data_IF_039113530424
#
_entry.id   IF_039113530424
#
_cell.length_a   1.000
_cell.length_b   1.000
_cell.length_c   1.000
_cell.angle_alpha   90.00
_cell.angle_beta   90.00
_cell.angle_gamma   90.00
#
_symmetry.space_group_name_H-M   'P 1'
#
loop_
_entity.id
_entity.type
_entity.pdbx_description
1 polymer ?
#
# COMPACT_ATOMS: atom_id res chain seq x y z
N UNK A 1 25.16 -18.74 -17.70
CA UNK A 1 23.52 -19.11 -17.57
C UNK A 1 22.96 -18.13 -18.68
N UNK A 2 23.97 -17.35 -19.64
CA UNK A 2 23.36 -16.54 -20.54
C UNK A 2 24.04 -16.30 -22.23
N UNK A 3 25.16 -17.72 -22.17
CA UNK A 3 25.81 -17.47 -23.32
C UNK A 3 24.98 -17.25 -24.71
N UNK A 4 24.17 -17.77 -24.73
CA UNK A 4 23.05 -18.68 -25.81
C UNK A 4 21.85 -17.64 -26.39
N UNK A 5 21.93 -16.29 -25.90
CA UNK A 5 21.03 -14.97 -25.58
C UNK A 5 21.43 -14.04 -27.08
N UNK A 6 21.24 -14.14 -27.61
CA UNK A 6 21.11 -13.32 -29.16
C UNK A 6 19.76 -12.15 -29.30
N UNK A 7 20.33 -10.95 -28.78
CA UNK A 7 18.95 -10.31 -28.98
C UNK A 7 19.17 -9.22 -30.47
N UNK A 8 18.47 -9.24 -31.26
CA UNK A 8 18.24 -8.90 -32.50
C UNK A 8 17.55 -7.56 -32.25
N UNK A 9 18.13 -6.27 -32.69
CA UNK A 9 17.53 -5.05 -32.87
C UNK A 9 17.25 -5.01 -33.84
N UNK A 10 15.02 -4.86 -34.35
CA UNK A 10 14.57 -4.69 -35.55
C UNK A 10 15.19 -3.69 -35.73
N UNK A 11 15.44 -2.47 -35.18
CA UNK A 11 15.60 -0.85 -35.95
C UNK A 11 16.69 -0.63 -35.85
N UNK A 12 17.70 -1.10 -36.56
CA UNK A 12 19.43 -0.91 -36.97
C UNK A 12 20.08 0.19 -37.11
N UNK A 13 19.13 1.16 -37.13
CA UNK A 13 19.19 2.83 -37.80
C UNK A 13 19.02 3.95 -36.18
N UNK A 14 18.52 3.57 -35.41
CA UNK A 14 18.48 4.15 -33.77
C UNK A 14 19.44 4.39 -33.34
N UNK A 15 19.98 5.24 -32.88
CA UNK A 15 21.70 5.34 -31.80
C UNK A 15 20.55 5.16 -30.18
N UNK A 16 20.61 4.62 -29.70
CA UNK A 16 20.36 4.80 -28.32
C UNK A 16 21.63 5.16 -27.15
N UNK A 17 21.02 5.49 -25.72
CA UNK A 17 21.93 6.00 -25.09
C UNK A 17 21.90 5.31 -23.78
N UNK A 18 23.17 5.14 -23.38
CA UNK A 18 23.34 3.98 -22.31
C UNK A 18 24.18 5.38 -21.39
N UNK A 19 23.70 5.13 -20.25
CA UNK A 19 24.59 6.11 -19.10
C UNK A 19 24.21 5.26 -17.94
N UNK A 20 25.80 5.10 -17.09
CA UNK A 20 26.19 4.21 -16.09
C UNK A 20 26.63 5.46 -15.39
N UNK A 21 25.90 5.57 -13.83
CA UNK A 21 26.48 6.60 -12.71
C UNK A 21 26.96 5.79 -11.47
N UNK A 22 27.97 5.78 -10.57
CA UNK A 22 28.10 4.95 -9.43
C UNK A 22 27.80 6.61 -8.37
N UNK A 23 27.40 6.21 -7.63
CA UNK A 23 27.07 6.88 -6.55
C UNK A 23 27.65 6.58 -5.17
N UNK A 24 28.43 7.42 -4.57
CA UNK A 24 29.51 7.04 -3.39
C UNK A 24 28.46 8.23 -2.10
N UNK A 25 27.91 7.25 -1.17
CA UNK A 25 27.33 7.92 0.12
C UNK A 25 28.33 8.97 0.22
N UNK A 26 27.82 10.41 0.77
CA UNK A 26 28.35 11.24 1.61
C UNK A 26 27.81 11.24 3.07
N UNK A 27 28.64 12.25 3.49
CA UNK A 27 28.37 12.57 4.79
C UNK A 27 27.25 13.02 5.45
N UNK A 28 26.49 13.51 4.59
CA UNK A 28 25.01 14.28 4.80
C UNK A 28 23.92 13.32 4.06
N UNK A 29 24.18 12.25 3.33
CA UNK A 29 23.47 11.24 2.63
C UNK A 29 23.57 10.52 2.22
N UNK A 30 22.96 9.09 3.18
CA UNK A 30 23.10 8.09 2.81
C UNK A 30 22.88 7.17 1.48
N UNK A 31 23.34 5.80 0.88
CA UNK A 31 23.43 5.28 -0.49
C UNK A 31 21.44 5.40 -0.76
N UNK A 32 20.85 5.10 -0.30
CA UNK A 32 19.37 4.78 -0.65
C UNK A 32 18.83 6.88 -1.27
N UNK A 33 19.26 7.68 -0.22
CA UNK A 33 19.01 8.99 -0.29
C UNK A 33 19.71 9.83 -1.35
N UNK A 34 21.24 9.62 -1.60
CA UNK A 34 21.50 9.89 -2.73
C UNK A 34 21.21 8.84 -4.06
N UNK A 35 20.56 7.82 -4.14
CA UNK A 35 19.99 7.03 -5.18
C UNK A 35 18.90 8.10 -5.66
N UNK A 36 18.08 8.18 -4.61
CA UNK A 36 16.49 9.24 -5.18
C UNK A 36 16.97 10.39 -5.52
N UNK A 37 17.69 11.46 -5.20
CA UNK A 37 17.89 12.44 -5.59
C UNK A 37 18.32 12.19 -7.24
N UNK A 38 19.80 11.19 -7.23
CA UNK A 38 20.55 11.17 -8.68
C UNK A 38 18.87 11.09 -9.69
N UNK A 39 18.61 9.80 -9.20
CA UNK A 39 16.71 9.57 -9.94
C UNK A 39 16.03 10.64 -10.55
N UNK A 40 15.91 11.59 -9.78
CA UNK A 40 15.20 13.07 -9.43
C UNK A 40 15.72 13.60 -10.44
N UNK A 41 16.86 13.90 -10.47
CA UNK A 41 17.81 14.79 -11.54
C UNK A 41 17.95 14.39 -13.00
N UNK A 42 17.72 12.90 -12.75
CA UNK A 42 17.67 12.32 -14.14
C UNK A 42 16.40 12.58 -14.84
N UNK A 43 15.28 11.70 -14.39
CA UNK A 43 13.92 12.29 -14.46
C UNK A 43 13.41 13.20 -15.32
N UNK A 44 14.14 14.94 -14.56
CA UNK A 44 14.44 16.40 -14.51
C UNK A 44 14.85 16.67 -15.88
N UNK A 45 15.76 16.36 -15.96
CA UNK A 45 16.83 16.54 -17.12
C UNK A 45 15.99 15.67 -18.27
N UNK A 46 15.53 14.49 -18.45
CA UNK A 46 15.14 14.13 -19.51
C UNK A 46 13.79 14.77 -20.22
N UNK A 47 12.53 15.13 -19.16
CA UNK A 47 11.79 15.93 -19.13
C UNK A 47 12.80 17.59 -19.96
N UNK A 48 13.41 17.90 -19.48
CA UNK A 48 13.99 18.98 -20.01
C UNK A 48 14.34 18.98 -21.37
N UNK A 49 14.70 17.91 -21.64
CA UNK A 49 15.32 17.25 -23.31
C UNK A 49 14.06 17.13 -23.81
N UNK A 50 12.71 17.39 -23.67
CA UNK A 50 11.46 17.19 -24.17
C UNK A 50 10.84 15.27 -24.22
N UNK A 51 11.58 14.67 -22.98
CA UNK A 51 11.09 13.58 -22.64
C UNK A 51 9.23 13.47 -21.83
N UNK A 52 8.21 12.94 -22.39
CA UNK A 52 7.03 12.63 -21.63
C UNK A 52 7.36 11.95 -20.24
N UNK A 53 6.67 12.52 -19.25
CA UNK A 53 6.38 11.91 -17.73
C UNK A 53 6.03 10.05 -18.04
N UNK A 54 5.05 10.20 -18.93
CA UNK A 54 4.50 8.53 -19.79
C UNK A 54 5.44 7.58 -20.68
N UNK A 55 6.61 8.31 -20.90
CA UNK A 55 7.47 7.51 -22.04
C UNK A 55 8.64 6.75 -20.83
N UNK A 56 8.66 7.86 -19.74
CA UNK A 56 9.70 7.41 -18.80
C UNK A 56 9.09 6.28 -17.65
N UNK A 57 10.23 5.13 -17.94
CA UNK A 57 9.87 3.84 -16.91
C UNK A 57 11.36 3.77 -16.00
N UNK A 58 11.34 3.41 -14.56
CA UNK A 58 12.20 3.18 -13.29
C UNK A 58 11.97 1.26 -13.43
N UNK A 59 12.76 1.21 -13.59
CA UNK A 59 13.19 -0.32 -13.33
C UNK A 59 13.96 -0.43 -11.47
N UNK A 60 13.35 -1.58 -10.90
CA UNK A 60 13.99 -1.94 -9.74
C UNK A 60 14.15 -3.10 -9.80
N UNK A 61 15.44 -3.44 -9.01
CA UNK A 61 15.53 -4.96 -8.28
C UNK A 61 14.90 -5.87 -7.48
N UNK A 62 13.97 -4.99 -6.38
CA UNK A 62 13.26 -4.99 -5.70
C UNK A 62 12.29 -4.36 -5.07
N UNK A 63 10.84 -4.84 -5.30
CA UNK A 63 9.47 -4.10 -5.13
C UNK A 63 9.79 -3.21 -3.69
N UNK A 64 10.26 -3.83 -3.02
CA UNK A 64 10.21 -2.60 -1.68
C UNK A 64 10.77 -1.31 -1.79
N UNK A 65 11.76 -1.11 -2.82
CA UNK A 65 12.40 0.05 -3.04
C UNK A 65 11.26 1.37 -3.99
N UNK A 66 10.20 0.38 -4.55
CA UNK A 66 8.90 1.17 -5.11
C UNK A 66 7.96 2.35 -4.26
N UNK A 67 7.65 2.00 -3.21
CA UNK A 67 7.07 2.95 -2.07
C UNK A 67 7.96 4.51 -1.93
N UNK A 68 9.06 3.95 -1.63
CA UNK A 68 10.03 4.79 -1.26
C UNK A 68 10.29 5.90 -2.53
N UNK A 69 10.09 5.36 -4.02
CA UNK A 69 10.85 6.21 -5.02
C UNK A 69 9.60 6.87 -5.06
N UNK A 70 7.99 6.37 -5.19
CA UNK A 70 7.07 6.59 -5.32
C UNK A 70 6.60 8.06 -4.22
N UNK A 71 6.69 7.97 -2.58
CA UNK A 71 6.76 8.63 -2.28
C UNK A 71 7.34 9.61 -2.40
N UNK A 72 8.97 9.44 -2.39
CA UNK A 72 9.96 10.90 -3.07
C UNK A 72 9.63 11.35 -4.21
N UNK A 73 8.94 10.81 -4.96
CA UNK A 73 8.49 11.47 -6.26
C UNK A 73 7.25 12.15 -6.45
N UNK A 74 6.14 11.81 -5.79
CA UNK A 74 5.07 12.49 -5.05
C UNK A 74 5.55 13.64 -3.84
N UNK A 75 6.46 13.88 -2.87
CA UNK A 75 6.53 15.10 -2.21
C UNK A 75 7.70 15.69 -2.65
N UNK A 76 8.58 15.43 -3.39
CA UNK A 76 9.92 16.41 -3.81
C UNK A 76 9.47 16.73 -5.14
N UNK A 77 9.24 15.71 -5.99
CA UNK A 77 8.98 16.83 -7.07
C UNK A 77 7.52 16.70 -7.60
N UNK A 78 6.53 16.39 -6.91
CA UNK A 78 4.95 16.58 -7.65
C UNK A 78 4.83 15.39 -9.13
N UNK A 79 5.33 14.50 -8.63
CA UNK A 79 5.24 13.64 -10.07
C UNK A 79 4.76 12.31 -9.53
N UNK A 80 3.42 11.65 -10.06
CA UNK A 80 2.32 10.89 -9.69
C UNK A 80 3.46 9.37 -10.65
N UNK A 81 4.31 8.55 -9.90
CA UNK A 81 4.88 7.32 -10.00
C UNK A 81 3.43 6.12 -9.90
N UNK A 82 3.38 5.10 -11.19
CA UNK A 82 2.63 4.14 -11.40
C UNK A 82 3.23 2.95 -11.33
N UNK A 83 3.10 2.54 -10.71
CA UNK A 83 3.48 1.12 -10.37
C UNK A 83 2.17 0.17 -10.27
N UNK A 84 2.72 -1.68 -10.70
CA UNK A 84 1.87 -2.75 -10.32
C UNK A 84 1.35 -3.06 -8.78
N UNK A 85 2.62 -2.28 -7.93
CA UNK A 85 2.73 -2.80 -6.09
C UNK A 85 1.95 -1.58 -5.89
N UNK A 86 1.35 -0.28 -6.62
CA UNK A 86 0.30 0.10 -6.09
C UNK A 86 -0.61 0.19 -6.23
N UNK A 87 -1.36 -1.15 -6.97
CA UNK A 87 -2.92 -1.91 -7.03
C UNK A 87 -2.67 -2.40 -6.72
N UNK A 88 -1.87 -2.93 -5.60
CA UNK A 88 -1.93 -4.18 -4.73
C UNK A 88 -2.99 -3.78 -3.68
N UNK A 89 -4.11 -5.09 -3.40
CA UNK A 89 -5.24 -4.80 -2.10
C UNK A 89 -4.59 -4.32 -0.74
N UNK A 90 -3.25 -4.78 -0.70
CA UNK A 90 -2.36 -4.47 0.22
C UNK A 90 -2.05 -2.97 0.64
N UNK A 91 -1.98 -2.29 -0.05
CA UNK A 91 -1.58 -1.01 -0.84
C UNK A 91 -2.66 0.30 0.07
N UNK A 92 -4.13 -0.75 0.07
CA UNK A 92 -5.18 0.31 0.52
C UNK A 92 -4.91 0.75 2.09
N UNK A 93 -5.10 1.39 2.31
CA UNK A 93 -5.18 1.76 4.22
C UNK A 93 -6.48 1.62 4.71
N UNK A 94 -7.51 1.86 3.61
CA UNK A 94 -8.96 0.94 4.28
C UNK A 94 -9.09 -0.08 4.58
N UNK A 95 -8.38 -0.82 3.19
CA UNK A 95 -8.52 -2.56 3.83
C UNK A 95 -7.33 -2.79 4.95
N UNK A 96 -6.09 -2.21 4.73
CA UNK A 96 -5.29 -2.63 6.04
C UNK A 96 -6.57 -2.46 7.37
N UNK A 97 -6.86 -1.07 7.43
CA UNK A 97 -7.33 -1.13 9.03
C UNK A 97 -8.67 -1.93 9.17
N UNK A 98 -9.28 -2.90 7.91
CA UNK A 98 -10.20 -3.51 8.19
C UNK A 98 -9.40 -4.92 8.59
N UNK A 99 -8.21 -5.35 8.25
CA UNK A 99 -7.40 -6.37 8.27
C UNK A 99 -7.11 -6.04 10.28
N UNK A 100 -6.45 -5.19 10.16
CA UNK A 100 -5.94 -4.87 11.56
C UNK A 100 -7.18 -4.66 12.62
N UNK A 101 -8.73 -4.55 12.05
CA UNK A 101 -9.69 -4.53 13.32
C UNK A 101 -9.94 -5.95 13.30
N UNK A 102 -10.03 -6.86 11.84
CA UNK A 102 -10.38 -8.41 12.14
C UNK A 102 -8.94 -8.70 13.18
N UNK A 103 -7.76 -8.62 12.55
CA UNK A 103 -7.10 -9.11 13.36
C UNK A 103 -7.19 -8.48 15.18
N UNK A 104 -7.28 -7.62 15.44
CA UNK A 104 -7.95 -7.47 16.88
C UNK A 104 -8.99 -8.16 17.23
N UNK A 105 -10.09 -8.22 16.81
CA UNK A 105 -11.50 -9.54 16.95
C UNK A 105 -10.85 -11.04 16.93
N UNK A 106 -10.17 -11.04 16.12
CA UNK A 106 -9.64 -12.60 15.95
C UNK A 106 -8.78 -13.00 17.97
N UNK A 107 -7.71 -12.24 17.86
CA UNK A 107 -7.49 -11.96 18.98
C UNK A 107 -7.32 -10.69 19.74
N UNK A 108 -7.56 -10.47 20.49
CA UNK A 108 -7.84 -8.91 21.60
C UNK A 108 -6.30 -8.81 21.91
N UNK A 109 -5.68 -9.94 21.95
CA UNK A 109 -3.99 -9.47 22.62
C UNK A 109 -3.10 -9.19 21.32
N UNK A 110 -3.71 -8.60 20.21
CA UNK A 110 -3.04 -8.14 19.38
C UNK A 110 -2.56 -7.30 19.05
N UNK A 111 -1.27 -6.50 20.32
CA UNK A 111 -0.98 -5.40 20.30
C UNK A 111 -0.74 -4.71 19.21
N UNK A 112 -0.27 -5.46 18.00
CA UNK A 112 0.19 -4.74 17.13
C UNK A 112 -1.06 -3.98 15.97
N UNK A 113 -1.76 -5.08 15.88
CA UNK A 113 -2.74 -5.00 15.34
C UNK A 113 -3.48 -3.61 16.04
N UNK A 114 -3.95 -3.34 16.87
CA UNK A 114 -4.27 -2.33 17.73
C UNK A 114 -3.90 -1.23 17.64
N UNK A 115 -2.37 -1.39 18.00
CA UNK A 115 -1.54 0.20 17.59
C UNK A 115 -1.65 0.43 15.99
N UNK A 116 -2.04 -0.26 14.99
CA UNK A 116 -1.46 -0.01 13.33
C UNK A 116 -3.32 0.64 13.22
N UNK A 117 -3.98 0.13 13.54
CA UNK A 117 -5.58 0.63 13.70
C UNK A 117 -5.97 2.21 14.32
N UNK A 118 -5.43 2.04 15.03
CA UNK A 118 -5.41 3.34 16.30
C UNK A 118 -4.56 4.22 15.53
N UNK A 119 -3.76 4.06 15.07
CA UNK A 119 -2.72 5.19 14.52
C UNK A 119 -3.40 5.44 13.12
N UNK A 120 -3.93 4.44 12.20
CA UNK A 120 -4.42 4.96 10.98
C UNK A 120 -5.58 5.68 11.04
N UNK A 121 -6.54 5.21 12.20
CA UNK A 121 -8.03 6.09 12.61
C UNK A 121 -7.68 6.99 13.19
N UNK A 122 -6.81 7.85 13.50
CA UNK A 122 -6.73 9.14 14.15
C UNK A 122 -6.00 9.57 13.70
N UNK A 123 -4.75 9.68 12.56
CA UNK A 123 -4.30 10.31 11.69
C UNK A 123 -4.91 10.33 10.18
N UNK A 124 -5.75 8.95 9.41
CA UNK A 124 -6.20 9.29 8.39
C UNK A 124 -8.10 9.48 7.99
N UNK A 125 -8.24 9.28 9.43
CA UNK A 125 -9.92 9.23 9.44
C UNK A 125 -10.17 10.89 10.47
N UNK A 126 -9.51 10.79 11.35
CA UNK A 126 -9.72 11.75 12.31
C UNK A 126 -8.90 13.15 12.25
N UNK A 127 -7.61 13.24 11.58
CA UNK A 127 -6.96 14.07 10.86
C UNK A 127 -5.80 14.98 12.20
N UNK A 128 -5.53 13.77 13.66
CA UNK A 128 -5.07 14.28 15.16
C UNK A 128 -3.51 14.14 14.91
N UNK A 129 -2.96 13.48 13.88
CA UNK A 129 -1.55 13.18 13.98
C UNK A 129 -1.12 12.85 15.23
N UNK A 130 -1.80 11.48 15.59
CA UNK A 130 -1.22 10.58 16.27
C UNK A 130 0.28 10.03 16.00
N UNK A 131 1.34 10.34 17.15
CA UNK A 131 2.61 9.75 16.64
C UNK A 131 2.67 7.91 17.75
N UNK A 132 3.07 7.07 17.23
CA UNK A 132 4.01 5.82 18.22
C UNK A 132 4.47 5.80 18.91
N UNK A 133 5.14 6.98 19.93
CA UNK A 133 5.64 7.23 20.61
C UNK A 133 4.39 7.48 21.74
N UNK A 134 3.55 8.31 21.53
CA UNK A 134 2.38 8.55 22.48
C UNK A 134 1.66 7.14 22.57
N UNK A 135 1.43 5.71 21.67
CA UNK A 135 0.90 4.59 22.06
C UNK A 135 1.77 4.00 22.97
N UNK A 136 3.25 4.32 23.05
CA UNK A 136 3.72 3.63 24.14
C UNK A 136 3.68 3.92 25.56
N UNK A 137 2.57 5.46 25.66
CA UNK A 137 2.55 5.85 26.95
C UNK A 137 1.11 5.41 27.36
N UNK A 138 0.04 4.93 26.05
CA UNK A 138 -1.32 5.34 26.83
C UNK A 138 -1.74 3.96 25.94
N UNK A 139 -2.72 3.16 26.55
CA UNK A 139 -3.60 2.31 26.08
C UNK A 139 -4.00 2.86 24.60
N UNK A 140 -3.63 2.16 23.33
CA UNK A 140 -4.07 2.21 22.01
C UNK A 140 -5.92 1.93 22.06
N UNK A 141 -6.61 1.30 23.05
CA UNK A 141 -7.98 1.72 23.10
C UNK A 141 -8.69 2.91 23.56
N UNK A 142 -7.63 4.09 23.70
CA UNK A 142 -8.43 5.17 23.97
C UNK A 142 -8.72 5.53 22.63
N UNK A 143 -8.08 5.30 21.44
CA UNK A 143 -7.37 6.12 20.24
C UNK A 143 -8.55 5.53 19.25
N UNK A 144 -9.34 4.05 19.39
CA UNK A 144 -10.56 3.87 18.54
C UNK A 144 -11.69 4.07 18.98
N UNK A 145 -12.61 3.64 18.06
CA UNK A 145 -13.94 4.03 18.04
C UNK A 145 -14.28 3.58 19.35
N UNK A 146 -15.28 4.61 20.35
CA UNK A 146 -16.44 4.04 21.48
C UNK A 146 -17.47 2.34 20.92
N UNK A 147 -17.62 2.86 19.82
CA UNK A 147 -18.66 2.00 19.07
C UNK A 147 -18.17 0.33 18.80
N UNK A 148 -16.48 0.85 18.20
CA UNK A 148 -15.80 -0.82 18.04
C UNK A 148 -15.68 -1.37 18.74
N UNK A 149 -15.14 -0.71 20.42
CA UNK A 149 -15.04 -1.62 21.79
C UNK A 149 -16.19 -1.69 22.52
N UNK A 150 -16.99 -1.11 22.57
CA UNK A 150 -18.67 -1.69 23.13
C UNK A 150 -19.40 -2.86 22.14
N UNK A 151 -19.26 -2.93 21.00
CA UNK A 151 -19.80 -3.99 20.40
C UNK A 151 -18.68 -5.06 19.72
N UNK A 152 -17.51 -5.07 20.40
CA UNK A 152 -16.56 -5.99 19.90
C UNK A 152 -17.20 -7.29 20.08
N UNK A 153 -18.36 -8.25 21.02
CA UNK A 153 -18.40 -9.35 21.15
C UNK A 153 -19.65 -9.75 20.27
N UNK A 154 -20.02 -8.73 20.08
CA UNK A 154 -21.64 -8.90 18.87
C UNK A 154 -20.74 -8.98 17.41
N UNK A 155 -19.68 -7.88 17.37
CA UNK A 155 -19.14 -8.07 16.12
C UNK A 155 -18.19 -9.13 15.46
N UNK A 156 -17.78 -9.89 16.91
CA UNK A 156 -17.11 -11.34 16.98
C UNK A 156 -18.06 -12.53 16.26
N UNK A 157 -19.22 -12.43 16.16
CA UNK A 157 -20.01 -13.28 16.10
C UNK A 157 -21.26 -12.51 14.33
N UNK A 158 -20.75 -11.91 14.04
CA UNK A 158 -21.32 -11.40 12.68
C UNK A 158 -20.83 -12.12 11.55
N UNK A 159 -21.30 -12.92 10.86
CA UNK A 159 -20.51 -13.35 9.23
C UNK A 159 -19.66 -12.31 8.77
N UNK A 160 -18.92 -12.93 8.30
CA UNK A 160 -18.03 -11.82 7.66
C UNK A 160 -18.18 -10.72 6.45
N UNK A 161 -18.83 -10.96 5.64
CA UNK A 161 -19.30 -9.81 4.35
C UNK A 161 -19.91 -8.33 5.60
N UNK A 162 -20.90 -8.83 6.07
CA UNK A 162 -21.72 -7.91 6.97
C UNK A 162 -20.52 -7.33 8.61
N UNK A 163 -20.05 -8.07 8.77
CA UNK A 163 -19.28 -7.57 9.42
C UNK A 163 -17.77 -6.42 8.61
N UNK A 164 -17.17 -6.96 7.96
CA UNK A 164 -16.39 -5.59 7.26
C UNK A 164 -17.81 -4.46 6.88
N UNK A 165 -18.65 -5.06 6.58
CA UNK A 165 -19.79 -3.27 6.32
C UNK A 165 -19.94 -2.08 7.57
N UNK A 166 -20.11 -3.44 8.66
CA UNK A 166 -20.28 -2.10 10.03
C UNK A 166 -18.79 -1.85 10.01
N UNK A 167 -17.29 -2.54 10.19
CA UNK A 167 -16.35 -2.06 10.33
C UNK A 167 -15.73 -0.72 9.49
N UNK A 168 -16.84 -0.80 8.47
CA UNK A 168 -16.85 0.05 6.93
C UNK A 168 -17.20 1.37 7.89
N UNK A 169 -18.32 1.35 8.65
CA UNK A 169 -19.20 2.65 8.95
C UNK A 169 -18.72 2.80 10.07
N UNK A 170 -18.25 1.74 11.45
CA UNK A 170 -17.80 2.69 12.73
C UNK A 170 -16.49 3.46 12.72
N UNK A 171 -15.13 2.90 11.16
CA UNK A 171 -14.27 3.53 11.28
C UNK A 171 -14.81 4.61 10.39
N UNK A 172 -15.82 4.78 9.79
CA UNK A 172 -15.87 6.04 8.95
C UNK A 172 -15.26 6.10 7.85
N UNK A 173 -14.68 4.81 7.03
CA UNK A 173 -13.61 4.85 6.10
C UNK A 173 -14.06 5.36 4.79
N UNK A 174 -15.24 5.96 4.41
CA UNK A 174 -15.82 6.47 3.64
C UNK A 174 -14.87 7.96 3.35
N UNK A 175 -14.56 8.53 4.25
CA UNK A 175 -13.96 9.85 4.71
C UNK A 175 -12.26 9.36 3.98
N UNK A 176 -11.99 8.68 3.66
CA UNK A 176 -10.49 7.97 3.13
C UNK A 176 -10.33 8.42 1.64
N UNK A 177 -9.95 9.33 1.54
CA UNK A 177 -9.49 9.27 0.01
C UNK A 177 -9.38 8.14 -0.89
N UNK A 178 -9.68 8.13 -2.01
CA UNK A 178 -8.67 7.55 -3.41
C UNK A 178 -9.09 5.89 -2.92
N UNK A 179 -9.90 5.23 -1.99
CA UNK A 179 -9.82 4.26 -1.86
C UNK A 179 -11.04 3.31 -2.76
N UNK A 180 -12.11 3.97 -3.28
CA UNK A 180 -13.04 3.29 -3.94
C UNK A 180 -12.51 2.30 -4.76
N UNK A 181 -11.48 2.13 -5.60
CA UNK A 181 -11.48 0.94 -6.70
C UNK A 181 -11.20 -0.54 -5.86
N UNK A 182 -10.34 -0.19 -4.44
CA UNK A 182 -9.54 -1.20 -3.82
C UNK A 182 -10.75 -1.74 -3.01
N UNK A 183 -11.82 -0.83 -2.67
CA UNK A 183 -12.76 -1.14 -1.96
C UNK A 183 -13.62 -2.23 -2.33
N UNK A 184 -13.81 -2.01 -3.64
CA UNK A 184 -14.95 -2.61 -4.76
C UNK A 184 -14.57 -4.07 -4.88
N UNK A 185 -12.93 -4.03 -5.22
CA UNK A 185 -12.16 -5.52 -5.73
C UNK A 185 -11.85 -5.98 -4.65
N UNK A 186 -11.78 -5.38 -3.15
CA UNK A 186 -11.51 -6.07 -1.53
C UNK A 186 -13.22 -7.45 -1.56
N UNK A 187 -14.60 -6.13 -1.46
CA UNK A 187 -15.96 -6.97 -1.51
C UNK A 187 -15.94 -8.03 -2.37
N UNK A 188 -15.24 -7.62 -3.63
CA UNK A 188 -15.67 -8.47 -4.66
C UNK A 188 -15.06 -9.78 -4.09
N UNK A 189 -13.75 -10.01 -4.02
CA UNK A 189 -12.81 -10.74 -3.88
C UNK A 189 -13.25 -11.66 -2.54
N UNK A 190 -13.86 -11.29 -1.03
CA UNK A 190 -14.63 -11.51 -0.04
C UNK A 190 -15.62 -12.58 -0.77
N UNK A 191 -16.83 -11.84 -1.46
CA UNK A 191 -17.67 -12.53 -2.13
C UNK A 191 -17.34 -13.71 -2.71
N UNK A 192 -16.00 -13.92 -3.52
CA UNK A 192 -15.07 -14.96 -4.18
C UNK A 192 -14.67 -15.74 -3.26
N UNK A 193 -14.37 -15.86 -2.10
CA UNK A 193 -14.19 -16.17 -1.00
C UNK A 193 -15.11 -17.39 -0.50
N UNK A 194 -16.54 -16.40 0.11
CA UNK A 194 -17.48 -16.80 0.54
C UNK A 194 -18.14 -18.32 -0.05
N UNK A 195 -18.07 -18.15 -1.41
CA UNK A 195 -18.49 -19.35 -2.46
C UNK A 195 -18.09 -20.30 -2.26
N UNK A 196 -16.97 -20.56 -1.69
CA UNK A 196 -16.14 -21.84 -1.30
C UNK A 196 -15.51 -21.89 0.02
N UNK A 197 -16.07 -21.23 1.41
CA UNK A 197 -14.96 -21.55 2.30
C UNK A 197 -16.16 -20.81 3.05
N UNK A 198 -16.00 -20.89 4.63
CA UNK A 198 -16.51 -20.54 5.68
C UNK A 198 -16.30 -18.95 5.87
N UNK A 199 -17.43 -18.60 7.05
CA UNK A 199 -17.30 -16.71 7.14
C UNK A 199 -16.66 -17.41 8.13
N UNK A 200 -15.46 -18.12 8.71
CA UNK A 200 -14.45 -17.78 10.08
C UNK A 200 -13.96 -16.87 9.67
N UNK A 201 -13.64 -15.67 10.83
CA UNK A 201 -12.55 -15.09 10.94
C UNK A 201 -11.17 -15.06 10.58
N UNK A 202 -10.73 -16.66 11.36
CA UNK A 202 -9.66 -17.12 11.46
C UNK A 202 -9.02 -17.25 9.82
N UNK A 203 -10.19 -18.11 9.37
CA UNK A 203 -9.46 -18.73 7.96
C UNK A 203 -9.91 -17.88 6.68
N UNK A 204 -10.44 -16.42 6.88
CA UNK A 204 -10.19 -15.33 6.21
C UNK A 204 -9.24 -15.01 6.43
N UNK A 205 -8.99 -14.44 7.33
CA UNK A 205 -7.22 -13.73 7.69
C UNK A 205 -6.16 -15.04 6.82
N UNK A 206 -6.04 -15.90 7.19
CA UNK A 206 -5.11 -16.62 7.10
C UNK A 206 -4.68 -16.16 5.07
N UNK A 207 -6.20 -16.45 4.60
CA UNK A 207 -6.49 -16.65 3.41
C UNK A 207 -5.84 -15.38 2.71
N UNK A 208 -6.30 -14.17 3.29
CA UNK A 208 -5.39 -12.89 2.71
C UNK A 208 -4.03 -13.12 3.23
N UNK A 209 -3.24 -13.14 4.51
CA UNK A 209 -2.27 -13.46 4.07
C UNK A 209 -1.43 -13.99 3.22
N UNK A 210 -2.30 -15.00 2.67
CA UNK A 210 -1.40 -16.30 2.00
C UNK A 210 -1.68 -15.87 0.45
N UNK A 211 -2.79 -15.12 0.42
CA UNK A 211 -3.31 -14.93 -1.41
C UNK A 211 -3.66 -13.66 -1.77
N UNK A 212 -5.23 -13.04 -0.86
CA UNK A 212 -5.50 -11.83 -1.25
C UNK A 212 -4.16 -10.71 -1.28
N UNK A 213 -3.49 -10.50 -0.15
CA UNK A 213 -2.64 -9.21 -0.16
C UNK A 213 -2.23 -8.95 -1.39
N UNK A 214 -1.57 -9.61 -2.00
CA UNK A 214 -0.63 -9.35 -3.08
C UNK A 214 -1.29 -9.23 -4.47
N UNK A 215 -2.66 -9.25 -4.50
CA UNK A 215 -3.62 -9.48 -5.64
C UNK A 215 -3.44 -7.98 -5.90
N UNK A 216 -3.38 -7.77 -7.35
CA UNK A 216 -3.61 -6.54 -7.80
C UNK A 216 -5.05 -6.31 -8.31
N UNK A 217 -5.40 -4.94 -8.18
CA UNK A 217 -6.37 -4.25 -8.84
C UNK A 217 -6.36 -3.80 -10.38
N UNK A 218 -7.48 -3.92 -11.68
CA UNK A 218 -6.51 -3.29 -12.63
C UNK A 218 -6.08 -2.25 -13.17
N UNK A 219 -5.36 -1.48 -13.33
CA UNK A 219 -4.77 -0.09 -13.56
C UNK A 219 -5.69 0.73 -14.31
N UNK A 220 -7.16 0.15 -15.04
CA UNK A 220 -7.73 0.80 -15.44
C UNK A 220 -8.96 1.96 -14.49
N UNK A 221 -8.92 1.30 -13.55
CA UNK A 221 -10.09 1.45 -12.49
C UNK A 221 -9.96 2.48 -11.49
N UNK A 222 -8.45 2.73 -11.18
CA UNK A 222 -8.24 4.10 -10.95
C UNK A 222 -7.53 5.06 -11.44
N UNK A 223 -8.38 6.09 -11.79
CA UNK A 223 -8.57 7.26 -12.05
C UNK A 223 -8.66 8.36 -11.02
#
# INVERSE_FOLDING_TARGET
AYADVVQESPRSTEKGYVKVSFLEPDEEHGYTEQTLISLGEEVQHLLTSGVRLNDIAILVRKNKSIPRIADYFDKELHYKVVSDEAFRLDASLAICMMLDALRFLSDENNKIARAQLAVAYQNEVLQKGLDWNTLLLLPAENYLPAAFLEKTKELRLMPLYELLEELFSIFEMNLIKDQDAYLFAFFDAVTDYLQSNSSELDGFIRYWDETLCSKTIPSGEVE
#
